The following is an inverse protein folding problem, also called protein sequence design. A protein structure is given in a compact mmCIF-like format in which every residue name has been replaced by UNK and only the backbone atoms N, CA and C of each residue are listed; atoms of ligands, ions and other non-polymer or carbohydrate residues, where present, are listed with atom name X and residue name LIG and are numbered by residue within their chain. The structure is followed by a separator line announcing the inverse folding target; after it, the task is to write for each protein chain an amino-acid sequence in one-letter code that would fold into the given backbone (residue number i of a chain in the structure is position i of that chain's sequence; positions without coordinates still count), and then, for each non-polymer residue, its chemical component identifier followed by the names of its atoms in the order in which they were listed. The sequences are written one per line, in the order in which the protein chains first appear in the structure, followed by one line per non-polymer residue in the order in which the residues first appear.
data_IF_289070700349
#
_entry.id   IF_289070700349
#
_cell.length_a   1.000
_cell.length_b   1.000
_cell.length_c   1.000
_cell.angle_alpha   90.00
_cell.angle_beta   90.00
_cell.angle_gamma   90.00
#
_symmetry.space_group_name_H-M   'P 1'
#
loop_
_entity.id
_entity.type
_entity.pdbx_description
1 polymer ?
#
# COMPACT_ATOMS: atom_id res chain seq x y z
N UNK A 1 6.97 -19.26 -9.36
CA UNK A 1 6.13 -18.51 -8.52
C UNK A 1 7.39 -17.48 -7.52
N UNK A 2 6.82 -16.67 -7.45
CA UNK A 2 8.32 -15.50 -6.63
C UNK A 2 7.53 -15.79 -5.12
N UNK A 3 8.69 -15.79 -4.29
CA UNK A 3 8.19 -16.26 -3.04
C UNK A 3 7.44 -14.77 -2.33
N UNK A 4 8.30 -13.88 -2.32
CA UNK A 4 7.51 -12.60 -1.48
C UNK A 4 7.49 -11.27 -3.10
N UNK A 5 6.51 -10.81 -3.14
CA UNK A 5 6.37 -9.47 -3.78
C UNK A 5 5.93 -8.33 -2.87
N UNK A 6 6.07 -7.11 -3.19
CA UNK A 6 5.62 -5.86 -2.39
C UNK A 6 5.03 -5.21 -3.90
N UNK A 7 3.91 -4.88 -3.66
CA UNK A 7 3.12 -3.45 -4.19
C UNK A 7 3.10 -2.53 -3.44
N UNK A 8 2.98 -1.02 -4.27
CA UNK A 8 2.60 -0.05 -3.11
C UNK A 8 1.35 0.67 -4.15
N UNK A 9 0.91 2.16 -3.46
CA UNK A 9 -0.19 3.11 -3.96
C UNK A 9 -0.60 3.45 -2.87
N UNK A 10 -1.67 4.34 -3.08
CA UNK A 10 -2.11 5.42 -2.59
C UNK A 10 -3.23 4.96 -1.67
N UNK A 11 -4.29 4.41 -2.32
CA UNK A 11 -5.24 4.00 -2.12
C UNK A 11 -6.60 4.78 -1.47
N UNK A 12 -6.34 6.10 -1.92
CA UNK A 12 -6.97 7.17 -0.92
C UNK A 12 -8.65 6.94 -1.17
N UNK A 13 -9.34 6.14 -2.46
CA UNK A 13 -10.25 5.57 -1.99
C UNK A 13 -10.10 4.29 -2.93
N UNK A 14 -9.88 2.97 -2.29
CA UNK A 14 -9.69 1.87 -3.32
C UNK A 14 -10.92 1.44 -3.95
N UNK A 15 -10.45 1.27 -5.18
CA UNK A 15 -11.75 1.26 -6.29
C UNK A 15 -11.33 0.00 -6.93
N UNK A 16 -11.70 -0.73 -7.74
CA UNK A 16 -12.27 -2.14 -8.32
C UNK A 16 -10.76 -2.31 -9.22
N UNK A 17 -10.35 -1.24 -9.63
CA UNK A 17 -8.91 -1.08 -10.80
C UNK A 17 -7.65 -1.67 -10.11
N UNK A 18 -8.08 -0.87 -8.77
CA UNK A 18 -6.96 -1.37 -7.63
C UNK A 18 -6.77 -2.14 -6.98
N UNK A 19 -8.31 -3.67 -6.71
CA UNK A 19 -8.29 -4.89 -6.77
C UNK A 19 -7.58 -5.75 -8.03
N UNK A 20 -8.20 -5.26 -8.98
CA UNK A 20 -7.07 -5.91 -10.22
C UNK A 20 -5.71 -6.23 -10.43
N UNK A 21 -5.03 -4.96 -9.32
CA UNK A 21 -3.66 -4.75 -9.21
C UNK A 21 -3.15 -5.54 -8.54
N UNK A 22 -3.63 -5.57 -7.35
CA UNK A 22 -3.70 -6.63 -6.52
C UNK A 22 -3.59 -7.84 -6.18
N UNK A 23 -4.86 -8.40 -6.98
CA UNK A 23 -5.06 -9.77 -7.14
C UNK A 23 -3.83 -10.40 -7.96
N UNK A 24 -3.74 -9.71 -9.75
CA UNK A 24 -2.91 -9.48 -10.31
C UNK A 24 -1.56 -10.24 -9.76
N UNK A 25 -0.85 -9.31 -8.88
CA UNK A 25 0.47 -9.33 -8.10
C UNK A 25 0.30 -10.55 -7.31
N UNK A 26 -0.85 -10.80 -6.67
CA UNK A 26 -0.81 -11.82 -5.65
C UNK A 26 -0.91 -12.93 -6.64
N UNK A 27 -1.18 -13.11 -7.17
CA UNK A 27 -1.14 -14.30 -8.34
C UNK A 27 0.42 -14.97 -8.66
N UNK A 28 0.73 -14.01 -8.48
CA UNK A 28 2.51 -14.17 -9.09
C UNK A 28 3.31 -14.38 -7.91
N UNK A 29 3.24 -14.27 -6.51
CA UNK A 29 3.67 -14.07 -5.76
C UNK A 29 3.16 -15.42 -5.01
N UNK A 30 4.13 -16.22 -3.62
CA UNK A 30 3.06 -16.93 -2.51
C UNK A 30 2.60 -15.90 -1.18
N UNK A 31 3.49 -14.47 -0.84
CA UNK A 31 3.10 -13.87 -0.29
C UNK A 31 3.40 -12.36 -0.32
N UNK A 32 2.62 -11.68 -0.57
CA UNK A 32 2.13 -10.40 -1.01
C UNK A 32 2.26 -9.32 0.32
N UNK A 33 3.04 -8.44 0.05
CA UNK A 33 2.82 -7.25 0.69
C UNK A 33 2.11 -5.94 0.18
N UNK A 34 1.25 -5.61 0.97
CA UNK A 34 0.54 -4.27 -0.16
C UNK A 34 0.84 -2.94 0.89
N UNK A 35 2.06 -2.23 0.30
CA UNK A 35 2.31 -1.14 0.64
C UNK A 35 1.48 0.22 0.58
N UNK A 36 1.22 0.65 1.69
CA UNK A 36 0.13 2.15 1.33
C UNK A 36 1.25 3.37 1.40
N UNK A 37 1.12 3.95 0.16
CA UNK A 37 1.86 5.17 0.44
C UNK A 37 1.84 6.61 1.26
N UNK A 38 2.63 7.20 1.73
CA UNK A 38 1.95 8.60 1.79
C UNK A 38 1.15 8.01 3.54
N UNK A 39 1.59 7.40 4.50
CA UNK A 39 1.28 6.34 5.58
C UNK A 39 1.12 7.62 6.43
N UNK A 40 1.66 9.21 6.87
CA UNK A 40 1.67 10.00 7.60
C UNK A 40 1.53 11.41 6.74
N UNK A 41 0.46 12.10 7.25
CA UNK A 41 0.48 13.58 6.45
C UNK A 41 1.40 14.44 6.75
N UNK A 42 2.43 13.94 7.64
CA UNK A 42 3.51 14.76 7.89
C UNK A 42 4.70 14.21 6.38
N UNK A 43 4.64 13.31 5.84
CA UNK A 43 4.88 12.99 4.85
C UNK A 43 4.99 13.63 3.64
N UNK A 44 3.39 14.11 3.62
CA UNK A 44 2.42 14.36 2.39
C UNK A 44 3.32 15.81 2.37
N UNK A 45 3.06 16.71 3.70
CA UNK A 45 3.18 18.39 3.26
C UNK A 45 4.60 18.53 3.12
N UNK A 46 5.49 17.39 2.64
CA UNK A 46 7.32 17.54 2.39
C UNK A 46 7.22 17.82 0.86
N UNK A 47 6.27 17.35 0.50
CA UNK A 47 6.10 17.35 -1.07
C UNK A 47 5.85 19.08 -1.42
N UNK A 48 6.95 19.72 -1.78
CA UNK A 48 6.76 21.26 -1.85
C UNK A 48 6.29 21.76 -3.30
N UNK A 49 6.59 20.76 -3.97
CA UNK A 49 6.39 21.31 -5.47
C UNK A 49 5.00 20.69 -5.85
N UNK A 50 4.22 20.29 -5.05
CA UNK A 50 2.85 19.53 -5.10
C UNK A 50 1.87 20.08 -4.26
N UNK A 51 1.85 21.13 -4.28
CA UNK A 51 0.32 21.50 -2.66
C UNK A 51 -0.77 20.70 -2.80
N UNK A 52 -1.23 20.70 -3.88
CA UNK A 52 -2.34 20.54 -4.10
C UNK A 52 -2.49 18.42 -3.64
N UNK A 53 -1.43 17.91 -3.94
CA UNK A 53 -1.18 16.64 -3.49
C UNK A 53 -0.80 16.68 -2.18
N UNK A 54 -0.46 17.25 -1.64
CA UNK A 54 -0.04 17.39 0.21
C UNK A 54 -1.21 17.38 1.12
N UNK A 55 -2.26 18.21 0.20
CA UNK A 55 -3.59 18.88 0.86
C UNK A 55 -4.71 17.61 1.19
N UNK A 56 -5.03 18.32 2.11
CA UNK A 56 -5.87 16.97 3.26
C UNK A 56 -7.49 16.63 2.14
N UNK A 57 -7.55 17.38 1.22
CA UNK A 57 -8.35 17.18 0.38
C UNK A 57 -7.72 15.87 -1.02
N UNK A 58 -6.23 15.84 -1.35
CA UNK A 58 -6.15 15.04 -1.86
C UNK A 58 -5.48 13.54 -1.40
N UNK A 59 -5.67 13.59 -0.11
CA UNK A 59 -5.59 12.66 0.73
C UNK A 59 -6.54 12.37 2.30
N UNK A 60 -7.81 12.75 1.75
CA UNK A 60 -8.85 12.15 2.66
C UNK A 60 -9.05 11.15 3.79
N UNK A 61 -7.85 9.92 3.55
CA UNK A 61 -8.24 8.76 4.40
C UNK A 61 -6.62 8.71 5.03
N UNK A 62 -6.54 8.26 6.06
CA UNK A 62 -5.90 7.63 7.16
C UNK A 62 -5.29 6.88 6.43
N UNK A 63 -3.95 6.48 7.13
CA UNK A 63 -3.30 5.30 6.75
C UNK A 63 -4.36 4.38 7.40
N UNK A 64 -4.81 3.99 8.91
CA UNK A 64 -5.72 3.05 9.27
C UNK A 64 -6.64 2.68 8.38
N UNK A 65 -7.85 3.56 7.91
CA UNK A 65 -8.97 3.57 7.13
C UNK A 65 -8.45 3.08 5.80
N UNK A 66 -7.37 3.02 5.53
CA UNK A 66 -7.07 2.45 3.63
C UNK A 66 -6.57 1.18 4.22
N UNK A 67 -5.63 0.95 5.35
CA UNK A 67 -5.62 -0.34 5.99
C UNK A 67 -6.90 -1.25 6.05
N UNK A 68 -7.59 -1.03 6.64
CA UNK A 68 -9.13 -1.54 7.16
C UNK A 68 -9.64 -1.99 5.33
N UNK A 69 -9.75 -1.19 4.98
CA UNK A 69 -10.85 -1.14 3.39
C UNK A 69 -9.67 -2.29 2.59
N UNK A 70 -8.68 -2.11 1.95
CA UNK A 70 -7.70 -3.29 1.82
C UNK A 70 -7.95 -5.07 2.69
N UNK A 71 -7.90 -4.63 3.57
CA UNK A 71 -8.04 -6.26 4.54
C UNK A 71 -9.41 -6.69 4.34
N UNK A 72 -10.17 -5.82 4.03
CA UNK A 72 -11.95 -6.02 4.13
C UNK A 72 -12.24 -6.24 2.58
N UNK A 73 -11.53 -6.02 1.56
CA UNK A 73 -11.51 -6.07 0.24
C UNK A 73 -11.00 -7.65 0.17
N UNK A 74 -9.63 -8.06 1.16
CA UNK A 74 -9.29 -9.27 0.69
C UNK A 74 -10.03 -10.12 1.05
N UNK A 75 -10.72 -9.80 2.31
CA UNK A 75 -11.15 -11.24 3.00
C UNK A 75 -12.69 -11.24 1.72
N UNK A 76 -13.02 -10.45 1.19
CA UNK A 76 -14.04 -11.23 0.33
C UNK A 76 -13.87 -11.28 -1.36
N UNK A 77 -12.57 -11.02 -1.42
CA UNK A 77 -11.95 -12.19 -2.68
C UNK A 77 -11.54 -13.06 -2.32
N UNK A 78 -11.73 -13.46 -0.73
CA UNK A 78 -11.10 -14.83 -0.30
C UNK A 78 -9.54 -14.72 -0.29
N UNK A 79 -8.76 -14.19 0.10
CA UNK A 79 -7.32 -14.49 0.36
C UNK A 79 -7.34 -14.83 1.74
N UNK A 80 -6.21 -15.68 1.46
CA UNK A 80 -5.91 -16.06 3.34
C UNK A 80 -4.83 -15.32 3.88
N UNK A 81 -5.07 -15.12 4.95
CA UNK A 81 -4.42 -13.78 5.68
C UNK A 81 -3.35 -14.42 5.86
N UNK A 82 -2.58 -15.34 5.76
CA UNK A 82 -1.23 -15.82 5.49
C UNK A 82 -0.89 -15.78 4.86
N UNK A 83 -1.13 -15.12 3.31
CA UNK A 83 -0.35 -15.08 1.68
C UNK A 83 -0.51 -13.20 1.93
N UNK A 84 -0.66 -12.45 2.41
CA UNK A 84 -0.60 -11.26 2.31
C UNK A 84 -0.65 -10.50 3.88
N UNK A 85 0.02 -9.22 3.42
CA UNK A 85 -0.42 -8.07 4.67
C UNK A 85 -0.34 -6.97 3.80
N UNK A 86 -0.64 -5.95 4.53
CA UNK A 86 -0.46 -4.76 4.15
C UNK A 86 0.28 -3.87 5.07
N UNK A 87 1.18 -2.82 4.59
CA UNK A 87 2.13 -2.22 5.57
C UNK A 87 2.10 -0.77 5.11
N UNK A 88 2.68 0.08 5.96
CA UNK A 88 3.02 1.49 5.42
C UNK A 88 4.58 1.02 4.32
N UNK A 89 4.55 2.23 3.50
CA UNK A 89 5.60 2.45 2.27
C UNK A 89 5.58 3.76 2.30
N UNK A 90 6.46 4.09 3.10
CA UNK A 90 6.73 5.81 3.03
C UNK A 90 7.62 6.23 2.07
N UNK A 91 7.24 6.47 1.02
CA UNK A 91 7.76 6.70 -0.59
C UNK A 91 8.19 7.77 -0.97
N UNK A 92 7.88 8.88 -0.05
CA UNK A 92 8.88 10.52 0.19
C UNK A 92 9.93 10.28 0.87
N UNK A 93 10.10 8.88 1.90
CA UNK A 93 11.19 9.27 2.91
C UNK A 93 11.71 7.34 2.73
N UNK A 94 12.59 7.39 1.56
CA UNK A 94 12.76 5.89 1.18
C UNK A 94 13.66 5.06 2.04
N UNK A 95 14.35 5.82 2.60
CA UNK A 95 15.08 5.42 3.66
C UNK A 95 14.25 4.83 4.95
N UNK A 96 13.14 4.99 4.87
CA UNK A 96 12.36 4.09 5.95
C UNK A 96 11.60 3.61 5.32
N UNK A 97 11.97 2.73 4.02
CA UNK A 97 10.75 1.67 3.56
C UNK A 97 11.57 0.14 4.31
N UNK A 98 12.55 0.04 4.64
CA UNK A 98 13.34 -1.45 4.71
C UNK A 98 12.90 -1.29 6.74
N UNK A 99 12.14 -0.34 7.41
CA UNK A 99 11.96 -0.72 8.35
C UNK A 99 10.66 -0.90 8.29
N UNK A 100 9.99 -1.22 7.27
CA UNK A 100 8.18 -1.93 7.54
C UNK A 100 8.22 -2.72 6.25
N UNK A 101 8.88 -2.71 4.82
CA UNK A 101 8.89 -3.94 4.25
C UNK A 101 10.32 -4.92 4.10
N UNK A 102 9.85 -6.15 3.88
CA UNK A 102 11.12 -7.10 3.85
C UNK A 102 12.49 -6.68 2.91
N UNK A 103 13.59 -6.88 3.31
CA UNK A 103 14.75 -6.64 2.52
C UNK A 103 14.52 -7.62 1.37
N UNK A 104 14.31 -9.03 1.61
CA UNK A 104 14.36 -9.41 0.22
C UNK A 104 13.09 -10.15 -0.24
N UNK A 105 12.85 -8.99 -1.41
CA UNK A 105 11.50 -9.45 -2.22
C UNK A 105 11.49 -9.03 -3.51
N UNK A 106 10.47 -9.04 -4.66
CA UNK A 106 10.61 -8.61 -5.67
C UNK A 106 9.38 -7.44 -5.45
N UNK A 107 10.13 -6.47 -5.47
CA UNK A 107 9.12 -5.32 -5.83
C UNK A 107 8.72 -4.70 -7.47
#
# INVERSE_FOLDING_TARGET
MIETGVIHGRFQVLHLKHMEYILAAKMRCRKLYIGITNPDSMHTRDSVNDINRSAKSANPLTYFERYEMIRGAMQEFRVPESEYDVIPFPISCPEYILQYAPKEAVY
#
